data_IF_344006910485
#
_entry.id   IF_344006910485
#
_cell.length_a   1.000
_cell.length_b   1.000
_cell.length_c   1.000
_cell.angle_alpha   90.00
_cell.angle_beta   90.00
_cell.angle_gamma   90.00
#
_symmetry.space_group_name_H-M   'P 1'
#
loop_
_entity.id
_entity.type
_entity.pdbx_description
1 polymer ?
#
# COMPACT_ATOMS: atom_id res chain seq x y z
N UNK A 1 -8.87 4.89 7.08
CA UNK A 1 -7.58 5.34 6.85
C UNK A 1 -6.23 4.41 5.85
N UNK A 2 -6.14 3.27 6.46
CA UNK A 2 -5.29 2.87 5.69
C UNK A 2 -5.57 1.92 4.51
N UNK A 3 -6.52 1.08 5.37
CA UNK A 3 -7.42 -0.11 4.50
C UNK A 3 -8.07 0.96 3.44
N UNK A 4 -8.78 1.90 3.13
CA UNK A 4 -9.45 2.33 2.33
C UNK A 4 -8.17 3.43 1.48
N UNK A 5 -7.34 3.31 1.66
CA UNK A 5 -6.26 3.78 0.76
C UNK A 5 -5.62 2.50 -0.30
N UNK A 6 -5.60 1.10 0.19
CA UNK A 6 -5.16 -0.46 0.15
C UNK A 6 -6.32 -0.28 -0.89
N UNK A 7 -7.82 0.12 -0.98
CA UNK A 7 -9.04 -1.08 -1.35
C UNK A 7 -8.97 0.60 -2.54
N UNK A 8 -8.32 1.44 -2.40
CA UNK A 8 -8.12 2.64 -3.96
C UNK A 8 -7.19 2.03 -4.71
N UNK A 9 -6.18 1.65 -3.91
CA UNK A 9 -4.88 0.66 -5.04
C UNK A 9 -5.38 -0.65 -6.12
N UNK A 10 -6.26 -1.16 -5.25
CA UNK A 10 -6.80 -2.77 -5.10
C UNK A 10 -7.57 -2.58 -6.42
N UNK A 11 -8.42 -1.31 -6.68
CA UNK A 11 -9.60 -0.53 -7.09
C UNK A 11 -9.05 -0.29 -8.93
N UNK A 12 -7.69 0.39 -8.55
CA UNK A 12 -7.19 1.19 -10.01
C UNK A 12 -5.97 -0.62 -10.18
N UNK A 13 -5.85 -1.02 -9.76
CA UNK A 13 -4.63 -2.71 -10.11
C UNK A 13 -5.96 -3.57 -11.12
N UNK A 14 -6.80 -3.96 -10.30
CA UNK A 14 -8.19 -4.47 -10.61
C UNK A 14 -8.78 -3.88 -11.79
N UNK A 15 -9.03 -2.20 -12.18
CA UNK A 15 -9.78 -1.41 -13.67
C UNK A 15 -8.10 -1.83 -14.81
N UNK A 16 -7.08 -1.73 -14.40
CA UNK A 16 -5.79 -2.08 -15.64
C UNK A 16 -5.46 -3.22 -15.86
N UNK A 17 -6.29 -3.88 -14.96
CA UNK A 17 -5.59 -5.81 -15.41
C UNK A 17 -6.71 -6.08 -16.34
N UNK A 18 -8.14 -5.70 -15.87
CA UNK A 18 -8.99 -5.90 -16.73
C UNK A 18 -9.10 -5.26 -18.30
N UNK A 19 -8.13 -3.96 -18.23
CA UNK A 19 -8.37 -3.28 -19.44
C UNK A 19 -6.22 -3.47 -20.48
N UNK A 20 -5.95 -4.42 -19.56
CA UNK A 20 -3.95 -4.51 -20.08
C UNK A 20 -4.23 -4.87 -21.72
N UNK A 21 -5.10 -5.24 -22.32
CA UNK A 21 -5.19 -5.86 -23.64
C UNK A 21 -5.20 -4.56 -24.32
N UNK A 22 -5.61 -3.68 -23.76
CA UNK A 22 -5.97 -2.64 -24.74
C UNK A 22 -4.55 -1.21 -24.36
N UNK A 23 -3.55 -1.60 -23.64
CA UNK A 23 -2.61 -0.99 -23.53
C UNK A 23 -1.65 -1.41 -24.32
N UNK A 24 -0.64 -0.18 -25.09
CA UNK A 24 0.38 0.20 -25.06
C UNK A 24 1.74 -0.44 -24.20
N UNK A 25 2.87 -1.04 -24.96
CA UNK A 25 3.80 -1.65 -24.11
C UNK A 25 4.14 -1.27 -22.94
N UNK A 26 4.64 0.54 -22.84
CA UNK A 26 5.51 1.30 -22.20
C UNK A 26 4.02 1.80 -20.99
N UNK A 27 3.37 2.17 -21.31
CA UNK A 27 2.37 2.64 -20.44
C UNK A 27 2.05 1.39 -19.35
N UNK A 28 2.08 0.28 -19.81
CA UNK A 28 1.87 -1.04 -18.99
C UNK A 28 2.80 -0.99 -18.00
N UNK A 29 4.04 -1.08 -18.38
CA UNK A 29 5.27 -0.85 -17.47
C UNK A 29 5.27 0.49 -16.46
N UNK A 30 5.13 1.26 -16.60
CA UNK A 30 5.15 2.66 -16.18
C UNK A 30 4.00 2.29 -14.85
N UNK A 31 2.32 2.05 -15.37
CA UNK A 31 1.59 1.92 -14.58
C UNK A 31 1.76 0.66 -13.76
N UNK A 32 2.68 -0.32 -14.06
CA UNK A 32 2.68 -1.59 -12.54
C UNK A 32 3.59 -1.13 -11.58
N UNK A 33 5.02 -0.49 -12.61
CA UNK A 33 5.59 0.10 -11.49
C UNK A 33 5.02 1.04 -10.17
N UNK A 34 4.13 2.03 -11.03
CA UNK A 34 4.01 2.98 -10.41
C UNK A 34 2.44 2.58 -8.85
N UNK A 35 1.90 1.39 -9.26
CA UNK A 35 0.96 1.34 -8.19
C UNK A 35 1.86 0.01 -6.93
N UNK A 36 2.73 -0.78 -7.86
CA UNK A 36 3.58 -1.11 -6.77
C UNK A 36 4.24 -0.20 -5.99
N UNK A 37 4.96 0.90 -6.24
CA UNK A 37 5.26 2.00 -5.40
C UNK A 37 4.68 2.10 -4.62
N UNK A 38 2.99 2.63 -4.68
CA UNK A 38 2.18 3.16 -4.06
C UNK A 38 1.97 2.30 -3.16
N UNK A 39 1.80 1.00 -3.40
CA UNK A 39 1.43 -0.24 -2.21
C UNK A 39 2.34 -0.61 -1.95
N UNK A 40 3.58 -0.51 -1.95
CA UNK A 40 4.99 -0.11 -0.78
C UNK A 40 4.74 0.81 0.08
N UNK A 41 4.91 1.48 -0.11
CA UNK A 41 4.34 3.11 0.67
C UNK A 41 3.29 3.01 1.52
N UNK A 42 1.66 2.42 1.09
CA UNK A 42 1.40 1.87 1.87
C UNK A 42 1.43 1.20 3.28
N UNK A 43 2.12 0.26 2.64
CA UNK A 43 2.96 -1.08 3.86
C UNK A 43 3.59 -0.69 4.42
N UNK A 44 4.99 0.43 4.43
CA UNK A 44 5.53 0.49 5.06
C UNK A 44 5.13 1.92 5.76
N UNK A 45 4.14 2.87 5.80
CA UNK A 45 3.20 3.41 6.97
C UNK A 45 3.16 2.48 7.78
N UNK A 46 2.00 1.67 7.11
CA UNK A 46 1.25 0.37 8.06
C UNK A 46 2.60 0.20 9.41
N UNK A 47 3.66 -0.58 8.72
CA UNK A 47 4.47 -1.27 9.52
C UNK A 47 4.94 -0.52 10.58
N UNK A 48 5.58 1.21 10.13
CA UNK A 48 6.28 2.30 10.91
C UNK A 48 4.85 2.70 11.95
N UNK A 49 3.97 2.49 11.51
CA UNK A 49 2.95 3.07 12.91
C UNK A 49 2.16 1.73 13.75
N UNK A 50 2.70 0.50 12.82
CA UNK A 50 2.79 -0.46 14.16
C UNK A 50 3.30 -0.95 14.91
N UNK A 51 4.51 -0.16 14.62
CA UNK A 51 5.98 -0.33 15.55
C UNK A 51 5.83 0.51 16.76
N UNK A 52 5.47 1.78 15.92
CA UNK A 52 5.02 2.81 17.37
C UNK A 52 3.98 2.64 18.24
N UNK A 53 2.81 2.01 17.67
CA UNK A 53 2.03 1.52 18.57
C UNK A 53 2.31 -0.01 19.70
N UNK A 54 3.07 -0.49 18.77
CA UNK A 54 3.59 -1.41 19.97
C UNK A 54 4.61 -1.27 20.76
N UNK A 55 5.39 -0.35 20.86
CA UNK A 55 6.40 0.13 21.79
C UNK A 55 5.86 1.14 22.84
N UNK A 56 5.03 1.97 21.86
CA UNK A 56 3.74 2.83 23.40
C UNK A 56 3.57 1.62 23.97
N UNK A 57 2.59 0.85 23.44
CA UNK A 57 1.87 -0.83 24.65
C UNK A 57 3.28 -1.26 25.37
N UNK A 58 4.35 -1.47 25.10
CA UNK A 58 5.60 -2.29 25.76
C UNK A 58 5.86 -0.89 27.03
N UNK A 59 6.08 0.34 26.46
CA UNK A 59 6.65 1.11 27.71
C UNK A 59 5.65 1.52 28.55
N UNK A 60 4.15 1.29 28.36
CA UNK A 60 3.08 1.18 29.41
C UNK A 60 3.24 -0.39 30.48
N UNK A 61 3.19 -1.21 29.95
CA UNK A 61 3.71 -2.27 30.18
C UNK A 61 4.89 -2.15 31.45
N UNK A 62 5.80 -1.87 30.74
CA UNK A 62 6.82 -1.56 31.52
C UNK A 62 7.19 -0.77 33.04
N UNK A 63 5.87 0.15 33.10
CA UNK A 63 5.72 1.12 34.45
C UNK A 63 4.79 0.55 35.28
N UNK A 64 4.21 -0.75 35.03
CA UNK A 64 3.85 -1.53 36.17
C UNK A 64 4.74 -2.57 36.39
#
# INVERSE_FOLDING_TARGET
MYREQFDKITSSHNYYKENEVMMEHDPRELITLTLNDKLNMICDRVKSQTFVEIRKKMVAVSKI
#
